data_IF_436284204161
#
_entry.id   IF_436284204161
#
_cell.length_a   1.000
_cell.length_b   1.000
_cell.length_c   1.000
_cell.angle_alpha   90.00
_cell.angle_beta   90.00
_cell.angle_gamma   90.00
#
_symmetry.space_group_name_H-M   'P 1'
#
loop_
_entity.id
_entity.type
_entity.pdbx_description
1 polymer ?
#
# COMPACT_ATOMS: atom_id res chain seq x y z
N UNK A 1 11.77 -7.96 -13.72
CA UNK A 1 10.89 -6.06 -13.50
C UNK A 1 11.59 -6.82 -11.86
N UNK A 2 11.72 -5.14 -11.25
CA UNK A 2 11.89 -4.52 -9.83
C UNK A 2 10.79 -5.15 -9.23
N UNK A 3 11.19 -5.76 -7.62
CA UNK A 3 9.67 -6.24 -6.66
C UNK A 3 9.82 -5.47 -5.61
N UNK A 4 8.46 -4.65 -5.50
CA UNK A 4 8.62 -3.59 -4.53
C UNK A 4 7.44 -4.47 -3.00
N UNK A 5 8.38 -4.41 -1.75
CA UNK A 5 8.43 -5.03 -0.67
C UNK A 5 7.69 -3.51 0.08
N UNK A 6 6.09 -3.69 0.10
CA UNK A 6 4.81 -2.96 0.62
C UNK A 6 5.13 -3.15 2.28
N UNK A 7 5.12 -2.33 3.28
CA UNK A 7 4.76 -2.28 4.35
C UNK A 7 4.01 -1.23 5.44
N UNK A 8 2.86 -1.93 5.64
CA UNK A 8 1.80 -0.57 6.29
C UNK A 8 2.54 -0.25 7.70
N UNK A 9 3.08 0.70 7.65
CA UNK A 9 4.08 1.53 9.53
C UNK A 9 2.73 1.81 10.19
N UNK A 10 2.07 2.70 9.42
CA UNK A 10 0.86 3.70 10.49
C UNK A 10 -0.62 2.98 10.07
N UNK A 11 -1.45 3.37 11.30
CA UNK A 11 -2.70 2.77 11.29
C UNK A 11 -3.55 3.38 10.27
N UNK A 12 -4.57 3.34 9.64
CA UNK A 12 -5.63 3.81 8.46
C UNK A 12 -6.57 4.50 9.36
N UNK A 13 -6.43 4.67 10.95
CA UNK A 13 -7.52 5.74 11.64
C UNK A 13 -6.98 6.92 11.38
N UNK A 14 -8.23 8.07 10.99
CA UNK A 14 -7.95 9.33 10.78
C UNK A 14 -7.10 9.60 9.30
N UNK A 15 -6.68 8.37 8.38
CA UNK A 15 -6.76 8.79 7.04
C UNK A 15 -7.98 8.89 6.22
N UNK A 16 -7.45 9.67 4.95
CA UNK A 16 -8.76 10.31 4.17
C UNK A 16 -9.14 8.50 3.56
N UNK A 17 -10.82 9.17 3.26
CA UNK A 17 -11.12 7.67 2.19
C UNK A 17 -10.21 7.21 1.21
N UNK A 18 -9.55 7.98 0.34
CA UNK A 18 -8.92 7.85 -1.03
C UNK A 18 -7.31 6.89 -0.62
N UNK A 19 -6.81 7.37 0.73
CA UNK A 19 -5.66 6.54 1.08
C UNK A 19 -5.96 5.21 1.80
N UNK A 20 -7.40 5.13 1.63
CA UNK A 20 -7.82 3.96 3.00
C UNK A 20 -8.25 2.65 1.64
N UNK A 21 -8.76 2.97 0.78
CA UNK A 21 -9.02 2.23 -0.71
C UNK A 21 -7.57 2.11 -1.59
N UNK A 22 -6.59 2.81 -1.59
CA UNK A 22 -5.17 2.78 -2.10
C UNK A 22 -4.37 1.17 -0.95
N UNK A 23 -4.93 1.98 0.39
CA UNK A 23 -4.01 0.56 1.06
C UNK A 23 -4.68 -0.62 0.76
N UNK A 24 -6.04 -0.87 0.89
CA UNK A 24 -7.21 -1.81 0.56
C UNK A 24 -6.60 -3.15 -1.20
N UNK A 25 -6.73 -1.96 -1.95
CA UNK A 25 -5.87 -2.24 -3.33
C UNK A 25 -4.73 -2.65 -3.16
N UNK A 26 -4.01 -2.34 -2.32
CA UNK A 26 -2.60 -3.13 -1.89
C UNK A 26 -2.89 -4.54 -1.08
N UNK A 27 -4.18 -4.64 -0.71
CA UNK A 27 -3.74 -5.81 -0.38
C UNK A 27 -3.60 -6.00 1.35
N UNK A 28 -3.07 -4.22 1.97
CA UNK A 28 -2.67 -4.34 3.41
C UNK A 28 -3.83 -3.94 4.44
N UNK A 29 -4.22 -4.15 5.27
CA UNK A 29 -5.29 -4.74 6.48
C UNK A 29 -5.04 -4.47 7.36
N UNK A 30 -3.58 -4.77 7.84
CA UNK A 30 -2.93 -4.62 9.24
C UNK A 30 -1.73 -3.96 9.48
N UNK A 31 -1.62 -3.23 10.79
CA UNK A 31 -0.01 -2.30 10.96
C UNK A 31 0.99 -3.27 10.98
N UNK A 32 1.85 -3.15 10.58
CA UNK A 32 3.22 -4.07 10.26
C UNK A 32 2.85 -5.21 8.87
N UNK A 33 2.03 -5.31 8.43
CA UNK A 33 2.03 -6.22 7.12
C UNK A 33 2.71 -5.78 6.07
N UNK A 34 3.07 -6.78 5.41
CA UNK A 34 4.02 -6.39 4.58
C UNK A 34 3.78 -7.05 2.88
N UNK A 35 3.92 -6.36 2.02
CA UNK A 35 3.09 -7.05 0.72
C UNK A 35 4.17 -7.11 -0.80
N UNK A 36 4.58 -7.91 -1.37
CA UNK A 36 5.41 -7.71 -2.60
C UNK A 36 4.39 -7.24 -3.91
N UNK A 37 5.01 -6.60 -4.83
CA UNK A 37 4.26 -5.97 -5.63
C UNK A 37 4.97 -6.08 -7.13
N UNK A 38 5.07 -6.32 -8.01
CA UNK A 38 5.83 -5.89 -9.01
C UNK A 38 5.89 -3.97 -9.24
N UNK A 39 7.11 -3.77 -9.87
CA UNK A 39 7.21 -2.44 -9.61
C UNK A 39 6.74 -1.82 -11.39
N UNK A 40 4.98 -1.32 -11.04
CA UNK A 40 5.08 -0.60 -12.43
C UNK A 40 4.81 0.56 -11.85
N UNK A 41 4.00 1.27 -12.72
CA UNK A 41 3.39 2.52 -12.72
C UNK A 41 2.11 2.70 -11.94
N UNK A 42 1.70 2.12 -11.64
CA UNK A 42 -0.07 1.90 -11.15
C UNK A 42 0.28 1.92 -9.70
N UNK A 43 1.20 0.53 -9.26
CA UNK A 43 1.62 0.69 -7.93
C UNK A 43 2.82 1.48 -7.42
N UNK A 44 3.46 2.18 -8.50
CA UNK A 44 4.42 3.73 -7.87
C UNK A 44 2.81 5.04 -7.69
N UNK A 45 2.15 4.93 -8.49
CA UNK A 45 1.23 5.68 -8.07
C UNK A 45 0.40 5.51 -7.21
N UNK A 46 0.03 4.26 -6.51
CA UNK A 46 -0.53 4.08 -5.31
C UNK A 46 0.21 4.06 -3.97
N UNK A 47 1.05 4.60 -3.96
CA UNK A 47 2.07 4.57 -2.67
C UNK A 47 2.37 6.04 -2.91
N UNK A 48 1.96 7.26 -3.56
CA UNK A 48 2.80 8.52 -3.57
C UNK A 48 1.35 9.20 -2.94
#
# INVERSE_FOLDING_TARGET
MAELKITQVRSTIGARWRQRESLRSLGLRKIRQSVVREDNAQTRGLIK
#
